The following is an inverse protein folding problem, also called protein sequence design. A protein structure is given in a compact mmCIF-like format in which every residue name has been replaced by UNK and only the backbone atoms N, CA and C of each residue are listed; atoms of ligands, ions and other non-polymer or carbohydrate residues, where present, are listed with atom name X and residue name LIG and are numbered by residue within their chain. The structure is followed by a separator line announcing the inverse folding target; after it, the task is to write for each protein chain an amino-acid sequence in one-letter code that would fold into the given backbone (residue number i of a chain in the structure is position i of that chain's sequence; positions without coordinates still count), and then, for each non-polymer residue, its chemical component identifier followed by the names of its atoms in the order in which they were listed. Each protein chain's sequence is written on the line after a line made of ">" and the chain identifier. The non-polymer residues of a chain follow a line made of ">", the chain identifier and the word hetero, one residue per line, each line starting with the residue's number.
data_IF_821171726459
#
_entry.id   IF_821171726459
#
_cell.length_a   1.000
_cell.length_b   1.000
_cell.length_c   1.000
_cell.angle_alpha   90.00
_cell.angle_beta   90.00
_cell.angle_gamma   90.00
#
_symmetry.space_group_name_H-M   'P 1'
#
loop_
_entity.id
_entity.type
_entity.pdbx_description
1 polymer ?
#
# COMPACT_ATOMS: atom_id res chain seq x y z
N UNK A 1 4.80 -23.40 15.92
CA UNK A 1 5.65 -22.53 14.98
C UNK A 1 5.12 -21.64 14.32
N UNK A 2 4.20 -21.55 13.33
CA UNK A 2 3.14 -20.57 12.27
C UNK A 2 2.09 -19.93 13.49
N UNK A 3 1.57 -20.48 14.20
CA UNK A 3 0.51 -20.27 15.05
C UNK A 3 0.88 -19.17 15.86
N UNK A 4 2.19 -19.41 16.65
CA UNK A 4 2.66 -18.39 17.81
C UNK A 4 3.45 -17.15 16.99
N UNK A 5 4.29 -17.19 15.66
CA UNK A 5 4.25 -16.68 14.85
C UNK A 5 3.26 -15.07 14.34
N UNK A 6 2.03 -15.76 13.99
CA UNK A 6 0.94 -14.87 14.12
C UNK A 6 0.74 -14.20 15.11
N UNK A 7 0.70 -15.09 16.52
CA UNK A 7 -0.03 -14.13 17.55
C UNK A 7 0.67 -13.18 18.54
N UNK A 8 1.91 -13.43 18.02
CA UNK A 8 3.15 -12.48 18.45
C UNK A 8 3.15 -11.07 17.44
N UNK A 9 3.38 -11.33 16.43
CA UNK A 9 3.59 -9.86 15.46
C UNK A 9 1.72 -9.31 15.51
N UNK A 10 0.59 -10.04 15.71
CA UNK A 10 -0.88 -9.34 16.49
C UNK A 10 -0.25 -8.33 17.44
N UNK A 11 0.04 -9.13 18.55
CA UNK A 11 0.03 -8.56 19.86
C UNK A 11 1.27 -6.76 19.44
N UNK A 12 2.48 -7.23 18.30
CA UNK A 12 3.10 -6.40 18.63
C UNK A 12 2.51 -5.40 17.66
N UNK A 13 1.46 -5.54 17.00
CA UNK A 13 0.85 -4.34 16.10
C UNK A 13 -0.30 -4.08 16.85
N UNK A 14 -1.01 -4.73 17.92
CA UNK A 14 -1.88 -4.03 19.34
C UNK A 14 -1.19 -3.15 20.22
N UNK A 15 0.10 -3.32 20.50
CA UNK A 15 1.17 -2.55 21.60
C UNK A 15 1.40 -1.28 20.34
N UNK A 16 1.35 -1.42 19.27
CA UNK A 16 1.92 0.14 18.92
C UNK A 16 0.62 0.46 17.73
N UNK A 17 -0.38 0.08 18.44
CA UNK A 17 -1.67 0.82 17.77
C UNK A 17 -2.53 1.45 19.00
N UNK A 18 -1.96 1.12 20.57
CA UNK A 18 -2.18 1.73 21.68
C UNK A 18 -2.70 2.91 21.82
N UNK A 19 -1.21 3.59 21.37
CA UNK A 19 -1.23 4.68 21.77
C UNK A 19 -2.69 5.37 21.03
N UNK A 20 -3.20 5.25 19.60
CA UNK A 20 -4.41 5.43 19.15
C UNK A 20 -5.54 5.42 19.66
N UNK A 21 -5.89 3.83 20.27
CA UNK A 21 -6.50 3.40 20.91
C UNK A 21 -6.94 4.54 22.03
N UNK A 22 -6.24 4.80 22.81
CA UNK A 22 -6.09 5.67 23.97
C UNK A 22 -6.82 7.47 23.92
N UNK A 23 -6.54 7.61 22.57
CA UNK A 23 -6.83 9.05 22.10
C UNK A 23 -8.13 9.52 21.99
N UNK A 24 -9.10 10.34 22.77
CA UNK A 24 -10.00 10.59 22.28
C UNK A 24 -10.52 10.68 20.98
N UNK A 25 -11.69 11.01 20.13
CA UNK A 25 -12.05 10.64 18.77
C UNK A 25 -11.46 12.12 18.12
N UNK A 26 -11.54 13.51 19.00
CA UNK A 26 -11.10 14.47 18.37
C UNK A 26 -9.82 14.91 18.29
N UNK A 27 -9.17 13.75 18.97
CA UNK A 27 -7.36 14.37 19.30
C UNK A 27 -7.01 13.02 18.04
N UNK A 28 -7.73 12.11 17.81
CA UNK A 28 -7.35 11.32 16.65
C UNK A 28 -7.50 11.68 15.51
N UNK A 29 -8.44 12.35 15.26
CA UNK A 29 -9.29 12.81 13.86
C UNK A 29 -8.03 14.04 13.94
N UNK A 30 -7.87 15.20 14.66
CA UNK A 30 -7.04 15.90 14.54
C UNK A 30 -5.48 15.81 13.90
N UNK A 31 -5.19 14.53 14.47
CA UNK A 31 -3.91 14.00 14.18
C UNK A 31 -3.58 13.46 12.83
N UNK A 32 -4.50 13.03 12.86
CA UNK A 32 -4.32 12.04 11.19
C UNK A 32 -4.94 13.22 9.86
N UNK A 33 -5.72 14.17 10.26
CA UNK A 33 -6.09 15.63 9.47
C UNK A 33 -5.08 16.22 9.68
N UNK A 34 -4.11 16.88 10.06
CA UNK A 34 -2.39 17.46 10.28
C UNK A 34 -1.41 16.39 9.02
N UNK A 35 -2.02 14.94 9.68
CA UNK A 35 -0.39 14.02 8.96
C UNK A 35 -0.69 13.74 7.48
N UNK A 36 -2.03 13.78 7.38
CA UNK A 36 -2.72 13.81 5.73
C UNK A 36 -2.32 15.49 5.21
N UNK A 37 -1.92 16.35 5.76
CA UNK A 37 -1.29 17.53 5.44
C UNK A 37 0.32 17.30 5.15
N UNK A 38 1.05 16.41 5.93
CA UNK A 38 2.34 16.08 5.57
C UNK A 38 2.60 15.45 4.37
N UNK A 39 1.56 14.53 3.72
CA UNK A 39 1.33 13.63 2.58
C UNK A 39 1.31 14.18 1.32
N UNK A 40 0.74 15.35 1.46
CA UNK A 40 0.14 16.04 -0.19
C UNK A 40 1.10 16.56 -0.37
N UNK A 41 1.07 16.34 -1.80
CA UNK A 41 2.28 16.62 -2.94
C UNK A 41 3.17 15.60 -3.18
N UNK A 42 3.21 14.46 -2.70
CA UNK A 42 4.27 13.70 -2.26
C UNK A 42 3.49 12.03 -2.85
N UNK A 43 4.19 11.28 -3.23
CA UNK A 43 4.03 9.57 -3.29
C UNK A 43 5.08 9.07 -2.26
N UNK A 44 4.61 8.45 -1.11
CA UNK A 44 4.91 7.94 -0.14
C UNK A 44 5.16 6.15 -0.40
N UNK A 45 6.56 5.73 -0.12
CA UNK A 45 6.76 4.36 0.56
C UNK A 45 5.89 3.88 1.64
N UNK A 46 5.00 2.15 1.12
CA UNK A 46 4.21 2.05 2.02
C UNK A 46 5.09 1.31 3.37
N UNK A 47 6.46 1.06 3.19
CA UNK A 47 7.26 1.25 4.39
C UNK A 47 8.11 2.39 5.61
N UNK A 48 7.23 3.38 4.53
CA UNK A 48 7.40 4.70 5.82
C UNK A 48 7.03 4.97 6.53
N UNK A 49 7.75 5.18 8.11
CA UNK A 49 7.38 5.00 9.22
C UNK A 49 6.24 6.05 9.59
N UNK A 50 6.34 7.00 8.84
CA UNK A 50 5.01 7.94 9.35
C UNK A 50 3.65 7.45 8.38
N UNK A 51 4.03 6.78 7.93
CA UNK A 51 2.64 5.61 6.72
C UNK A 51 2.14 4.71 7.56
N UNK A 52 3.35 3.68 8.05
CA UNK A 52 3.02 3.06 8.70
C UNK A 52 2.60 3.15 10.17
N UNK A 53 2.44 4.23 10.77
CA UNK A 53 1.85 5.08 11.96
C UNK A 53 0.76 5.40 11.51
N UNK A 54 0.35 6.06 10.19
CA UNK A 54 -0.71 6.63 10.01
C UNK A 54 -1.76 5.41 9.67
N UNK A 55 -0.95 4.34 9.02
CA UNK A 55 -2.08 2.84 9.07
C UNK A 55 -2.42 2.09 10.56
N UNK A 56 -2.07 2.65 11.32
CA UNK A 56 -2.24 2.00 12.64
C UNK A 56 -3.27 3.62 13.45
N UNK A 57 -3.14 4.37 12.96
CA UNK A 57 -3.94 5.03 13.35
C UNK A 57 -5.77 5.27 12.35
N UNK A 58 -5.31 5.01 10.84
CA UNK A 58 -6.38 4.74 10.11
C UNK A 58 -7.53 3.29 10.88
N UNK A 59 -6.45 2.53 11.01
CA UNK A 59 -7.47 1.24 11.61
C UNK A 59 -8.77 1.88 12.61
N UNK A 60 -7.58 2.33 13.70
CA UNK A 60 -8.47 3.10 15.24
C UNK A 60 -9.60 3.69 14.83
N UNK A 61 -9.25 4.64 13.46
CA UNK A 61 -10.14 5.77 13.29
C UNK A 61 -11.52 4.99 12.54
N UNK A 62 -11.19 3.73 11.86
CA UNK A 62 -12.19 3.47 11.01
C UNK A 62 -13.22 2.55 11.58
N UNK A 63 -12.39 1.75 12.58
CA UNK A 63 -13.33 1.19 13.19
C UNK A 63 -14.14 1.92 14.19
N UNK A 64 -13.80 3.27 14.75
CA UNK A 64 -14.63 4.17 15.39
C UNK A 64 -15.89 5.29 14.45
N UNK A 65 -15.43 4.64 13.56
CA UNK A 65 -16.07 6.10 12.04
C UNK A 65 -15.98 7.09 12.09
N UNK A 66 -14.51 7.90 12.86
CA UNK A 66 -14.52 9.04 13.18
C UNK A 66 -14.71 9.68 12.03
N UNK A 67 -14.47 9.85 10.35
CA UNK A 67 -14.55 10.18 9.40
C UNK A 67 -15.98 10.26 8.77
N UNK A 68 -16.62 9.05 8.75
CA UNK A 68 -18.09 9.39 8.87
C UNK A 68 -19.11 10.01 10.15
N UNK A 69 -18.80 10.46 10.99
CA UNK A 69 -18.90 10.91 12.20
C UNK A 69 -18.84 12.48 12.73
N UNK A 70 -18.06 12.87 11.50
CA UNK A 70 -17.52 13.95 11.05
C UNK A 70 -16.90 14.72 12.04
N UNK A 71 -15.92 13.90 12.53
CA UNK A 71 -15.30 14.10 13.82
C UNK A 71 -13.85 15.36 13.42
N UNK A 72 -13.50 15.45 12.30
CA UNK A 72 -12.17 15.98 12.22
C UNK A 72 -12.74 16.21 10.42
N UNK A 73 -12.15 17.52 9.80
CA UNK A 73 -12.16 18.32 8.96
C UNK A 73 -11.25 17.38 7.94
N UNK A 74 -11.85 17.26 6.87
CA UNK A 74 -10.82 16.78 5.75
C UNK A 74 -10.02 17.63 5.03
N UNK A 75 -8.57 17.84 4.93
CA UNK A 75 -7.87 18.63 4.75
C UNK A 75 -7.78 18.97 3.31
N UNK A 76 -7.94 20.32 2.84
CA UNK A 76 -8.51 20.74 2.02
C UNK A 76 -8.08 20.13 0.12
N UNK A 77 -7.12 19.49 0.28
CA UNK A 77 -6.76 18.94 -1.20
C UNK A 77 -6.99 17.39 -1.21
N UNK A 78 -8.05 17.21 -0.25
CA UNK A 78 -8.32 15.78 -0.37
C UNK A 78 -10.05 15.80 -0.35
N UNK A 79 -10.67 14.60 -1.15
CA UNK A 79 -11.86 14.65 -1.22
C UNK A 79 -12.30 13.31 -0.61
N UNK A 80 -13.26 12.96 -0.17
CA UNK A 80 -13.58 11.75 0.84
C UNK A 80 -13.66 10.57 -0.23
N UNK A 81 -13.33 9.82 0.23
CA UNK A 81 -13.43 8.45 -0.46
C UNK A 81 -15.14 7.51 -0.47
N UNK A 82 -15.27 7.17 -1.95
CA UNK A 82 -16.76 6.20 -1.59
C UNK A 82 -17.04 4.81 -0.46
N UNK A 83 -15.73 4.36 -0.44
CA UNK A 83 -15.58 3.03 0.42
C UNK A 83 -15.75 3.66 1.68
N UNK A 84 -15.43 4.46 2.51
CA UNK A 84 -15.49 4.70 3.84
C UNK A 84 -15.44 6.22 4.48
N UNK A 85 -15.40 6.75 3.06
CA UNK A 85 -15.92 8.03 3.67
C UNK A 85 -14.49 8.74 3.89
N UNK A 86 -13.35 8.50 4.43
CA UNK A 86 -11.72 9.21 5.13
C UNK A 86 -11.90 9.87 3.95
N UNK A 87 -10.63 10.64 3.95
CA UNK A 87 -9.90 11.42 3.00
C UNK A 87 -9.39 10.36 2.08
N UNK A 88 -9.45 10.75 0.55
CA UNK A 88 -9.02 9.77 -0.15
C UNK A 88 -7.50 9.69 -0.32
N UNK A 89 -6.91 8.38 0.23
CA UNK A 89 -5.25 8.28 0.07
C UNK A 89 -4.97 7.04 -0.64
N UNK A 90 -4.75 6.76 -1.81
CA UNK A 90 -4.41 5.36 -2.21
C UNK A 90 -3.37 4.75 -2.32
N UNK A 91 -3.59 3.26 -2.32
CA UNK A 91 -2.58 2.89 -2.66
C UNK A 91 -1.90 2.06 -3.69
N UNK A 92 -1.16 2.27 -4.26
CA UNK A 92 -0.45 1.47 -5.65
C UNK A 92 0.36 0.57 -5.11
N UNK A 93 -0.40 -0.88 -5.46
CA UNK A 93 0.20 -2.34 -5.04
C UNK A 93 0.26 -3.37 -6.19
N UNK A 94 0.91 -4.13 -6.37
CA UNK A 94 1.56 -5.43 -7.57
C UNK A 94 -0.54 -5.87 -8.04
N UNK A 95 -0.93 -5.97 -7.05
CA UNK A 95 -2.57 -6.74 -7.14
C UNK A 95 -3.54 -4.91 -8.02
N UNK A 96 -2.98 -3.91 -8.65
CA UNK A 96 -3.66 -2.76 -9.22
C UNK A 96 -4.50 -3.36 -10.50
N UNK A 97 -3.72 -4.32 -11.38
CA UNK A 97 -4.88 -4.89 -12.05
C UNK A 97 -5.89 -5.18 -11.94
N UNK A 98 -5.88 -5.96 -10.55
CA UNK A 98 -6.91 -6.92 -9.86
C UNK A 98 -8.04 -5.85 -9.33
N UNK A 99 -7.56 -5.27 -8.41
CA UNK A 99 -8.20 -4.48 -7.74
C UNK A 99 -8.21 -3.14 -7.75
N UNK A 100 -7.77 -2.76 -9.23
CA UNK A 100 -7.21 -0.82 -9.17
C UNK A 100 -6.50 -0.18 -7.77
N UNK A 101 -6.71 0.90 -7.46
CA UNK A 101 -5.84 1.48 -5.99
C UNK A 101 -6.98 1.62 -4.67
N UNK A 102 -5.92 0.74 -3.66
CA UNK A 102 -6.71 0.65 -2.27
C UNK A 102 -6.73 1.59 -1.41
N UNK A 103 -7.93 1.80 -0.53
CA UNK A 103 -7.98 2.39 0.22
C UNK A 103 -7.18 2.24 1.53
N UNK A 104 -5.99 3.08 2.17
CA UNK A 104 -5.33 2.93 2.79
C UNK A 104 -6.01 2.99 4.41
N UNK A 105 -7.10 3.46 4.27
CA UNK A 105 -8.18 3.41 5.51
C UNK A 105 -9.05 2.08 6.39
N UNK A 106 -9.49 1.51 4.92
CA UNK A 106 -10.19 0.44 4.91
C UNK A 106 -9.75 -0.80 4.17
N UNK A 107 -8.88 -0.52 3.36
CA UNK A 107 -8.26 -1.73 2.83
C UNK A 107 -8.99 -2.11 1.49
N UNK A 108 -10.19 -1.28 1.44
CA UNK A 108 -11.15 -1.36 0.07
C UNK A 108 -10.78 -0.91 -0.90
N UNK A 109 -11.21 -1.04 -2.30
CA UNK A 109 -10.94 -0.85 -3.77
C UNK A 109 -11.94 0.89 -3.51
N UNK A 110 -10.54 1.83 -3.72
CA UNK A 110 -11.02 3.36 -3.77
C UNK A 110 -10.98 3.82 -5.18
N UNK A 111 -10.41 3.58 -6.17
CA UNK A 111 -10.04 3.54 -7.41
C UNK A 111 -10.66 2.26 -8.12
N UNK A 112 -11.11 1.73 -8.88
CA UNK A 112 -11.63 0.44 -9.82
C UNK A 112 -10.25 0.80 -10.93
N UNK A 113 -9.13 -0.42 -11.18
CA UNK A 113 -8.54 -0.14 -12.71
C UNK A 113 -9.16 0.13 -14.03
N UNK A 114 -10.40 0.46 -14.34
CA UNK A 114 -11.20 0.92 -15.55
C UNK A 114 -11.79 1.81 -15.26
N UNK A 115 -11.52 2.52 -14.09
CA UNK A 115 -11.47 4.23 -13.40
C UNK A 115 -10.36 5.11 -13.51
N UNK A 116 -9.49 4.31 -13.85
CA UNK A 116 -7.61 4.91 -13.65
C UNK A 116 -7.97 5.57 -15.25
N UNK A 117 -6.91 6.97 -15.19
CA UNK A 117 -6.91 7.86 -16.28
C UNK A 117 -6.27 7.07 -17.73
N UNK A 118 -6.62 6.96 -18.95
CA UNK A 118 -6.66 6.28 -20.03
C UNK A 118 -4.87 6.54 -20.31
N UNK A 119 -4.63 7.63 -20.18
CA UNK A 119 -3.39 7.62 -20.03
C UNK A 119 -2.26 7.25 -19.06
N UNK A 120 -2.19 6.63 -17.91
CA UNK A 120 -1.69 5.73 -17.87
C UNK A 120 -2.23 4.12 -17.09
N UNK A 121 -3.60 3.71 -17.44
CA UNK A 121 -3.92 2.21 -17.70
C UNK A 121 -2.93 1.71 -17.98
N UNK A 122 -2.11 1.80 -19.16
CA UNK A 122 -1.80 1.19 -20.25
C UNK A 122 -0.37 0.81 -19.52
N UNK A 123 0.28 1.74 -18.72
CA UNK A 123 1.73 1.79 -18.54
C UNK A 123 1.57 0.49 -16.99
N UNK A 124 -0.02 1.07 -16.40
CA UNK A 124 0.33 0.43 -14.79
C UNK A 124 -0.19 -1.37 -15.64
N UNK A 125 -0.95 -1.58 -16.41
CA UNK A 125 -1.18 -2.74 -17.13
C UNK A 125 0.24 -3.16 -17.17
N UNK A 126 0.60 -3.00 -18.07
CA UNK A 126 2.00 -3.52 -18.36
C UNK A 126 2.91 -3.35 -17.19
N UNK A 127 3.26 -2.65 -16.48
CA UNK A 127 4.04 -3.08 -15.33
C UNK A 127 3.62 -4.10 -14.54
N UNK A 128 1.87 -3.79 -13.88
CA UNK A 128 1.58 -5.04 -13.30
C UNK A 128 1.65 -6.37 -13.91
N UNK A 129 1.64 -6.82 -15.03
CA UNK A 129 1.97 -8.25 -15.48
C UNK A 129 3.04 -8.76 -16.00
N UNK A 130 4.06 -7.73 -15.89
CA UNK A 130 5.49 -7.74 -16.04
C UNK A 130 5.51 -8.49 -14.44
N UNK A 131 5.95 -7.68 -13.78
CA UNK A 131 5.38 -8.09 -12.23
C UNK A 131 4.92 -9.09 -11.75
N UNK A 132 3.96 -9.47 -12.55
CA UNK A 132 3.25 -10.64 -12.04
C UNK A 132 3.99 -11.94 -12.68
N UNK A 133 4.96 -11.56 -14.23
CA UNK A 133 5.49 -12.78 -14.58
C UNK A 133 6.76 -13.03 -13.82
N UNK A 134 7.61 -12.09 -13.02
CA UNK A 134 8.76 -11.72 -12.13
C UNK A 134 8.41 -12.56 -10.84
N UNK A 135 7.05 -12.11 -9.91
CA UNK A 135 7.04 -12.56 -9.37
C UNK A 135 6.06 -14.46 -8.74
N UNK A 136 5.92 -14.43 -9.81
CA UNK A 136 5.15 -15.87 -10.16
C UNK A 136 6.06 -16.87 -10.23
N UNK A 137 7.39 -17.12 -10.31
CA UNK A 137 8.79 -17.51 -10.31
C UNK A 137 8.86 -18.19 -8.79
N UNK A 138 8.19 -17.53 -7.45
CA UNK A 138 8.26 -17.74 -6.38
C UNK A 138 6.71 -18.77 -6.14
N UNK A 139 6.15 -18.76 -6.65
CA UNK A 139 4.98 -19.88 -6.74
C UNK A 139 5.21 -21.18 -7.37
N UNK A 140 6.26 -21.00 -8.67
CA UNK A 140 6.22 -22.26 -9.02
C UNK A 140 6.31 -24.13 -8.53
N UNK A 141 6.32 -24.20 -7.61
CA UNK A 141 5.99 -25.58 -6.77
C UNK A 141 4.44 -25.42 -6.57
N UNK A 142 4.15 -24.33 -5.86
CA UNK A 142 2.43 -24.10 -5.25
C UNK A 142 1.53 -24.19 -6.64
N UNK A 143 2.05 -24.08 -7.68
CA UNK A 143 1.67 -23.83 -9.19
C UNK A 143 1.64 -25.39 -9.69
N UNK A 144 2.22 -26.39 -9.14
CA UNK A 144 2.53 -27.56 -9.44
C UNK A 144 3.27 -27.70 -10.32
N UNK A 145 4.70 -26.95 -10.62
CA UNK A 145 5.25 -26.62 -12.10
C UNK A 145 6.70 -27.69 -11.03
N UNK A 146 7.28 -28.58 -12.14
CA UNK A 146 8.38 -29.14 -11.48
C UNK A 146 9.95 -28.20 -11.62
N UNK A 147 10.48 -27.85 -10.49
CA UNK A 147 11.77 -26.65 -10.63
C UNK A 147 12.66 -27.31 -11.11
N UNK A 148 13.05 -26.48 -12.04
CA UNK A 148 14.58 -26.70 -13.03
C UNK A 148 15.69 -26.75 -12.16
N UNK A 149 16.75 -27.30 -12.44
CA UNK A 149 18.18 -27.86 -11.97
C UNK A 149 18.70 -25.86 -11.36
N UNK A 150 18.56 -25.10 -11.97
CA UNK A 150 18.75 -23.68 -11.86
C UNK A 150 18.17 -22.47 -11.23
N UNK A 151 17.12 -23.55 -11.12
CA UNK A 151 15.85 -22.71 -9.78
C UNK A 151 16.15 -21.42 -9.12
N UNK A 152 17.18 -21.74 -8.03
CA UNK A 152 17.89 -20.59 -7.42
C UNK A 152 18.36 -19.32 -8.06
N UNK A 153 18.92 -19.68 -9.43
CA UNK A 153 19.24 -18.28 -10.29
C UNK A 153 17.89 -17.69 -10.70
N UNK A 154 16.93 -18.00 -11.22
CA UNK A 154 16.00 -17.97 -11.28
C UNK A 154 15.36 -17.34 -10.25
N UNK A 155 15.37 -17.49 -9.50
CA UNK A 155 14.28 -16.88 -8.17
C UNK A 155 15.49 -15.50 -8.04
N UNK A 156 16.81 -15.68 -7.50
CA UNK A 156 17.29 -14.37 -7.78
C UNK A 156 17.55 -13.43 -9.40
N UNK A 157 17.08 -13.86 -10.16
CA UNK A 157 16.91 -12.97 -11.17
C UNK A 157 15.34 -12.56 -11.41
N UNK A 158 14.26 -12.92 -10.65
CA UNK A 158 13.03 -12.65 -10.34
C UNK A 158 13.00 -11.29 -9.49
N UNK A 159 13.63 -11.61 -8.32
CA UNK A 159 13.89 -10.87 -7.92
C UNK A 159 14.34 -9.48 -7.75
N UNK A 160 15.53 -9.09 -8.60
CA UNK A 160 16.40 -8.27 -9.18
C UNK A 160 15.30 -7.58 -10.44
N UNK A 161 14.35 -8.31 -10.86
CA UNK A 161 13.20 -7.86 -11.42
C UNK A 161 12.35 -7.05 -11.00
N UNK A 162 12.01 -7.79 -10.06
CA UNK A 162 10.98 -7.43 -9.04
C UNK A 162 11.54 -6.13 -8.20
N UNK A 163 12.95 -5.96 -8.07
CA UNK A 163 13.51 -4.71 -7.49
C UNK A 163 13.05 -3.14 -8.38
N UNK A 164 13.66 -3.70 -9.75
CA UNK A 164 13.18 -2.81 -10.49
C UNK A 164 12.07 -2.30 -10.90
N UNK A 165 11.18 -3.47 -10.82
CA UNK A 165 10.12 -2.70 -10.85
C UNK A 165 9.09 -2.13 -9.98
N UNK A 166 9.38 -2.48 -8.89
CA UNK A 166 8.92 -1.71 -7.36
C UNK A 166 9.65 -0.40 -7.81
N UNK A 167 10.85 0.25 -7.80
CA UNK A 167 11.28 1.36 -8.08
C UNK A 167 11.05 2.16 -9.17
N UNK A 168 10.25 1.15 -10.69
CA UNK A 168 9.47 2.21 -11.10
C UNK A 168 8.56 2.11 -11.28
N UNK A 169 7.48 1.96 -9.83
CA UNK A 169 6.14 2.20 -9.14
C UNK A 169 6.38 3.46 -8.61
N UNK A 170 7.73 3.42 -7.78
CA UNK A 170 7.94 4.48 -6.48
C UNK A 170 8.26 5.91 -7.56
N UNK A 171 9.07 5.61 -8.66
CA UNK A 171 9.79 6.61 -9.12
C UNK A 171 8.73 6.92 -10.87
N UNK A 172 8.14 6.61 -11.11
CA UNK A 172 7.44 6.74 -12.28
C UNK A 172 6.03 6.95 -11.91
N UNK A 173 5.31 5.32 -11.35
CA UNK A 173 3.85 5.79 -11.67
C UNK A 173 3.02 6.41 -10.86
N UNK A 174 3.49 5.91 -9.18
CA UNK A 174 3.20 6.89 -8.31
C UNK A 174 3.08 8.15 -8.21
N UNK A 175 3.97 8.69 -8.35
CA UNK A 175 4.59 10.17 -9.14
C UNK A 175 3.36 10.63 -9.89
N UNK A 176 2.99 10.09 -10.88
CA UNK A 176 1.89 10.18 -12.33
C UNK A 176 1.28 10.08 -11.35
N UNK A 177 0.45 10.04 -10.25
CA UNK A 177 -0.55 9.41 -9.92
C UNK A 177 -1.22 11.01 -9.14
N UNK A 178 0.18 11.42 -8.92
CA UNK A 178 -0.14 13.06 -8.01
C UNK A 178 -0.88 14.25 -8.99
N UNK A 179 -1.25 14.22 -9.85
CA UNK A 179 -2.07 15.07 -10.69
C UNK A 179 -3.45 14.75 -10.56
N UNK A 180 -3.64 14.00 -9.72
CA UNK A 180 -5.48 13.53 -9.43
C UNK A 180 -5.73 13.26 -7.84
N UNK A 181 -4.53 12.76 -7.39
CA UNK A 181 -4.43 12.81 -5.96
C UNK A 181 -4.02 13.38 -5.22
N UNK A 182 -4.07 13.87 -4.22
CA UNK A 182 -3.18 14.80 -3.34
C UNK A 182 -1.55 13.94 -2.88
N UNK A 183 -2.02 13.12 -2.37
CA UNK A 183 -1.06 11.88 -2.01
C UNK A 183 -1.55 10.67 -2.46
N UNK A 184 -0.19 9.68 -2.81
CA UNK A 184 -0.10 8.38 -3.16
C UNK A 184 0.72 7.61 -2.29
N UNK A 185 0.25 6.48 -1.74
CA UNK A 185 1.03 5.35 -1.16
C UNK A 185 1.73 4.06 -2.60
N UNK A 186 2.35 3.60 -2.11
CA UNK A 186 3.02 2.66 -3.01
C UNK A 186 3.81 1.66 -2.41
N UNK A 187 3.78 0.41 -3.10
CA UNK A 187 3.88 -0.84 -2.24
C UNK A 187 5.40 -1.33 -2.91
N UNK A 188 6.90 -0.93 -1.69
CA UNK A 188 8.15 -1.75 -1.80
C UNK A 188 8.43 -2.80 -1.55
N UNK A 189 8.08 -3.71 -1.22
CA UNK A 189 8.32 -4.83 -0.73
C UNK A 189 8.20 -6.09 -1.41
N UNK A 190 8.54 -7.12 -2.04
CA UNK A 190 7.48 -8.63 -2.08
C UNK A 190 8.31 -9.56 -1.13
N UNK A 191 7.37 -10.04 -0.29
CA UNK A 191 7.85 -11.58 0.59
C UNK A 191 7.90 -12.28 0.11
N UNK A 192 7.50 -12.79 -1.14
CA UNK A 192 7.79 -13.90 -1.80
C UNK A 192 9.08 -14.33 -2.28
N UNK A 193 9.31 -13.05 -2.95
CA UNK A 193 10.77 -12.91 -3.52
C UNK A 193 11.97 -12.34 -2.83
N UNK A 194 11.67 -12.47 -1.18
CA UNK A 194 12.79 -11.79 -0.62
C UNK A 194 12.99 -10.24 -0.44
N UNK A 195 12.08 -9.65 -0.99
CA UNK A 195 12.40 -7.89 -1.78
C UNK A 195 12.38 -7.54 -0.80
N UNK A 196 13.18 -6.62 0.00
CA UNK A 196 12.62 -5.79 1.46
C UNK A 196 12.72 -4.26 0.79
N UNK A 197 12.05 -3.44 1.40
CA UNK A 197 12.15 -1.24 0.78
C UNK A 197 13.38 -1.39 1.12
N UNK A 198 14.75 -2.06 1.38
CA UNK A 198 15.79 -1.33 1.69
C UNK A 198 16.64 -1.63 -0.01
N UNK A 199 16.05 -3.03 -0.83
CA UNK A 199 16.50 -3.14 -1.90
C UNK A 199 15.89 -2.47 -3.17
N UNK A 200 15.33 -1.69 -2.95
CA UNK A 200 14.47 -0.86 -3.89
C UNK A 200 15.07 0.61 -3.25
N UNK A 201 15.73 1.15 -4.81
CA UNK A 201 16.77 2.14 -5.29
C UNK A 201 15.62 3.09 -6.33
N UNK A 202 15.76 4.24 -5.44
CA UNK A 202 15.29 5.48 -6.21
C UNK A 202 15.62 6.84 -6.42
#
# INVERSE_FOLDING_TARGET
>A
MVRELTDNHDQLWNGYSQVFLEMDDLSLARWMAQTLGQFSGHAWRLSHPLLMTYELAAHAAHDRQIWLKGMGIIPAEYTAAECCRAPLLPVLSRDVFNFGLVCKHCGETCVAFADLPEELKPRIDKWSSDYDEAHGVAHWEEDGKKLPPDYDKLFELAAQSAEKLLAQAGSELAPSLLELYPAVAWEDQDECLEVRPEDVDI
#
